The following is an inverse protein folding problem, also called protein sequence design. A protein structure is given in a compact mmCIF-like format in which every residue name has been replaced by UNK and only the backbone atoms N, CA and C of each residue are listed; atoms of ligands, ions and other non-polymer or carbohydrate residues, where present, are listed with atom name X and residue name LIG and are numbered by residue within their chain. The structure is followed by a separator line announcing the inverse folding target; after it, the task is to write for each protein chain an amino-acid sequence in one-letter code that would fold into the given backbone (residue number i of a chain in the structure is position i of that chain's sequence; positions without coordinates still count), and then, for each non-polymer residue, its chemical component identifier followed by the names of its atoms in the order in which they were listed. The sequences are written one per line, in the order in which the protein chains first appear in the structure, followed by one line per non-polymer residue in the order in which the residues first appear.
data_IF_508606726442
#
_entry.id   IF_508606726442
#
_cell.length_a   1.000
_cell.length_b   1.000
_cell.length_c   1.000
_cell.angle_alpha   90.00
_cell.angle_beta   90.00
_cell.angle_gamma   90.00
#
_symmetry.space_group_name_H-M   'P 1'
#
loop_
_entity.id
_entity.type
_entity.pdbx_description
1 polymer ?
#
# COMPACT_ATOMS: atom_id res chain seq x y z
N UNK A 1 -28.42 3.01 -33.18
CA UNK A 1 -28.30 1.54 -32.47
C UNK A 1 -27.26 1.21 -32.69
N UNK A 2 -26.39 1.65 -31.07
CA UNK A 2 -24.99 1.86 -31.10
C UNK A 2 -24.62 0.12 -30.68
N UNK A 3 -23.44 0.14 -31.67
CA UNK A 3 -22.54 -1.44 -31.07
C UNK A 3 -21.93 -1.11 -29.65
N UNK A 4 -22.55 -1.30 -28.78
CA UNK A 4 -21.58 -1.37 -27.42
C UNK A 4 -20.08 -2.50 -28.34
N UNK A 5 -18.73 -1.21 -28.03
CA UNK A 5 -17.92 -2.35 -28.35
C UNK A 5 -17.71 -3.34 -26.72
N UNK A 6 -17.75 -4.29 -26.86
CA UNK A 6 -17.46 -5.25 -25.52
C UNK A 6 -15.74 -5.11 -25.54
N UNK A 7 -15.23 -4.08 -24.69
CA UNK A 7 -14.07 -4.42 -24.00
C UNK A 7 -14.04 -5.50 -23.53
N UNK A 8 -13.05 -6.25 -24.39
CA UNK A 8 -12.67 -7.54 -24.21
C UNK A 8 -11.02 -7.39 -22.57
N UNK A 9 -11.75 -7.66 -21.65
CA UNK A 9 -10.88 -7.35 -20.38
C UNK A 9 -9.15 -8.09 -20.93
N UNK A 10 -8.74 -7.24 -21.16
CA UNK A 10 -7.04 -7.34 -21.40
C UNK A 10 -6.41 -8.43 -20.46
N UNK A 11 -6.09 -9.70 -20.72
CA UNK A 11 -5.18 -10.42 -20.04
C UNK A 11 -4.32 -9.55 -19.08
N UNK A 12 -4.46 -10.01 -17.97
CA UNK A 12 -3.14 -8.86 -16.98
C UNK A 12 -1.75 -8.97 -17.41
N UNK A 13 -0.77 -8.53 -17.30
CA UNK A 13 0.89 -8.10 -17.69
C UNK A 13 1.42 -9.44 -16.34
N UNK A 14 2.48 -9.71 -17.06
CA UNK A 14 3.45 -10.94 -15.54
C UNK A 14 3.94 -9.90 -14.33
N UNK A 15 4.24 -10.49 -13.39
CA UNK A 15 4.60 -9.49 -12.20
C UNK A 15 6.08 -8.85 -12.89
N UNK A 16 6.20 -7.53 -11.70
CA UNK A 16 7.63 -6.79 -11.95
C UNK A 16 8.80 -7.65 -11.52
N UNK A 17 9.63 -8.43 -12.44
CA UNK A 17 10.83 -8.78 -11.69
C UNK A 17 11.66 -8.12 -11.38
N UNK A 18 11.88 -6.07 -11.60
CA UNK A 18 12.64 -5.12 -10.84
C UNK A 18 11.65 -4.00 -10.50
N UNK A 19 12.38 -3.56 -9.72
CA UNK A 19 12.21 -1.82 -10.13
C UNK A 19 12.13 -1.11 -10.89
N UNK A 20 10.89 -0.57 -11.88
CA UNK A 20 11.32 0.50 -12.90
C UNK A 20 11.67 1.86 -12.25
N UNK A 21 12.90 2.16 -13.13
CA UNK A 21 13.52 3.46 -12.61
C UNK A 21 12.88 4.95 -12.46
N UNK A 22 11.24 4.97 -12.81
CA UNK A 22 10.80 6.03 -12.75
C UNK A 22 9.72 6.25 -11.42
N UNK A 23 9.73 4.97 -10.44
CA UNK A 23 9.53 4.90 -8.99
C UNK A 23 9.82 5.87 -8.03
N UNK A 24 9.42 6.47 -7.81
CA UNK A 24 9.62 7.59 -6.68
C UNK A 24 9.04 7.65 -5.64
N UNK A 25 7.91 7.01 -5.73
CA UNK A 25 7.14 6.72 -4.16
C UNK A 25 6.19 5.29 -4.29
N UNK A 26 5.42 4.93 -3.49
CA UNK A 26 4.47 3.97 -3.50
C UNK A 26 3.61 4.13 -4.58
N UNK A 27 2.73 5.54 -4.86
CA UNK A 27 1.77 6.03 -5.66
C UNK A 27 2.20 5.55 -7.13
N UNK A 28 3.44 5.29 -6.87
CA UNK A 28 3.73 5.29 -8.97
C UNK A 28 3.45 3.47 -8.86
N UNK A 29 3.22 2.85 -7.98
CA UNK A 29 3.63 1.58 -8.23
C UNK A 29 1.49 1.26 -9.09
N UNK A 30 0.96 2.19 -8.51
CA UNK A 30 -0.62 1.87 -8.74
C UNK A 30 -1.15 1.95 -10.53
N UNK A 31 -0.70 2.40 -11.51
CA UNK A 31 -0.46 1.99 -12.88
C UNK A 31 -0.02 0.67 -13.04
N UNK A 32 1.28 0.46 -12.04
CA UNK A 32 2.02 -0.88 -12.52
C UNK A 32 0.88 -2.10 -12.11
N UNK A 33 -0.07 -1.84 -10.84
CA UNK A 33 -0.48 -2.89 -10.38
C UNK A 33 -1.94 -2.98 -11.09
N UNK A 34 -2.71 -1.88 -11.37
CA UNK A 34 -3.74 -2.03 -12.66
C UNK A 34 -3.57 -2.68 -13.86
N UNK A 35 -2.41 -2.71 -14.37
CA UNK A 35 -2.23 -3.28 -15.70
C UNK A 35 -1.60 -4.85 -14.93
N UNK A 36 -1.68 -5.47 -14.25
CA UNK A 36 -1.41 -6.78 -13.89
C UNK A 36 -2.43 -7.46 -12.83
N UNK A 37 -3.56 -6.68 -12.62
CA UNK A 37 -4.31 -7.15 -12.02
C UNK A 37 -5.44 -7.56 -13.00
N UNK A 38 -6.53 -8.59 -12.52
CA UNK A 38 -7.83 -8.74 -12.67
C UNK A 38 -8.51 -7.28 -12.85
N UNK A 39 -9.42 -7.76 -13.54
CA UNK A 39 -10.73 -6.36 -13.54
C UNK A 39 -11.17 -6.32 -11.89
N UNK A 40 -11.58 -7.79 -11.32
CA UNK A 40 -12.29 -7.92 -10.28
C UNK A 40 -11.44 -7.48 -8.79
N UNK A 41 -9.68 -8.14 -8.95
CA UNK A 41 -8.91 -8.04 -8.31
C UNK A 41 -8.75 -6.41 -7.87
N UNK A 42 -8.54 -5.56 -9.40
CA UNK A 42 -8.30 -4.48 -9.45
C UNK A 42 -9.52 -3.31 -8.38
N UNK A 43 -10.98 -3.94 -8.74
CA UNK A 43 -12.05 -2.58 -8.43
C UNK A 43 -12.00 -3.27 -6.91
N UNK A 44 -11.63 -4.41 -6.26
CA UNK A 44 -11.57 -5.01 -4.54
C UNK A 44 -10.46 -3.96 -4.24
N UNK A 45 -9.38 -4.10 -5.14
CA UNK A 45 -8.08 -3.01 -4.18
C UNK A 45 -8.33 -1.67 -4.08
N UNK A 46 -8.98 -1.05 -5.88
CA UNK A 46 -9.15 0.70 -5.34
C UNK A 46 -10.35 1.05 -5.28
N UNK A 47 -11.34 0.41 -4.72
CA UNK A 47 -12.69 0.73 -4.19
C UNK A 47 -12.61 0.92 -2.97
N UNK A 48 -13.61 1.88 -2.65
CA UNK A 48 -14.07 2.47 -1.46
C UNK A 48 -15.40 2.05 -0.39
N UNK A 49 -15.45 2.21 0.15
CA UNK A 49 -17.24 2.03 0.87
C UNK A 49 -17.77 3.39 0.70
N UNK A 50 -19.10 3.18 -0.12
CA UNK A 50 -20.20 4.29 -0.09
C UNK A 50 -19.37 5.46 -1.34
N UNK A 51 -19.93 6.17 -0.98
CA UNK A 51 -19.50 7.50 -1.91
C UNK A 51 -18.03 7.51 -1.56
N UNK A 52 -16.91 6.75 -1.18
CA UNK A 52 -15.68 6.71 -1.01
C UNK A 52 -14.64 8.01 0.26
N UNK A 53 -15.42 8.75 0.51
CA UNK A 53 -15.37 10.18 1.43
C UNK A 53 -13.94 9.94 1.95
N UNK A 54 -14.31 8.80 2.78
CA UNK A 54 -12.91 8.43 3.63
C UNK A 54 -11.79 8.00 3.15
N UNK A 55 -11.29 6.86 1.66
CA UNK A 55 -10.71 6.97 1.19
C UNK A 55 -9.78 8.18 0.36
N UNK A 56 -11.05 9.06 0.23
CA UNK A 56 -10.38 10.24 -0.61
C UNK A 56 -9.71 10.89 0.30
N UNK A 57 -10.35 11.53 1.71
CA UNK A 57 -9.80 11.93 3.08
C UNK A 57 -8.65 11.24 3.31
N UNK A 58 -8.58 10.11 3.43
CA UNK A 58 -6.81 9.40 4.18
C UNK A 58 -5.98 9.83 3.09
N UNK A 59 -5.96 10.37 1.86
CA UNK A 59 -5.08 11.04 1.11
C UNK A 59 -4.76 12.16 1.25
N UNK A 60 -6.10 13.45 1.92
CA UNK A 60 -6.29 14.95 1.87
C UNK A 60 -5.37 14.97 3.22
N UNK A 61 -5.47 13.89 4.18
CA UNK A 61 -5.03 14.63 5.65
C UNK A 61 -3.32 14.47 5.48
N UNK A 62 -2.89 14.04 4.47
CA UNK A 62 -1.42 14.10 4.73
C UNK A 62 -0.99 15.84 4.38
N UNK A 63 -2.55 16.60 3.47
CA UNK A 63 -1.68 17.49 2.66
C UNK A 63 -1.77 18.72 3.98
N UNK A 64 -2.29 18.33 4.68
CA UNK A 64 -2.43 19.50 6.29
C UNK A 64 -1.32 19.51 7.25
N UNK A 65 -0.43 18.76 7.16
CA UNK A 65 0.67 18.16 8.00
C UNK A 65 1.79 18.72 7.29
N UNK A 66 2.57 19.49 8.16
CA UNK A 66 3.99 19.83 7.66
C UNK A 66 5.10 20.12 8.65
N UNK A 67 5.99 19.20 7.79
CA UNK A 67 7.49 18.99 8.67
C UNK A 67 7.95 20.46 8.81
N UNK A 68 7.84 20.87 10.04
CA UNK A 68 8.75 21.89 10.21
C UNK A 68 10.46 21.95 10.74
N UNK A 69 11.31 21.66 9.67
CA UNK A 69 12.90 21.22 10.13
C UNK A 69 13.70 22.34 11.01
N UNK A 70 14.30 21.51 11.85
CA UNK A 70 15.09 22.69 12.79
C UNK A 70 15.98 22.15 12.57
N UNK A 71 17.09 23.36 11.64
CA UNK A 71 18.97 22.99 11.48
C UNK A 71 19.56 23.52 12.91
N UNK A 72 20.65 22.89 13.17
CA UNK A 72 21.77 22.94 14.07
C UNK A 72 21.42 21.66 15.40
N UNK A 73 20.21 21.30 14.99
CA UNK A 73 19.63 20.40 16.28
C UNK A 73 20.91 19.23 16.27
N UNK A 74 21.10 18.57 18.06
CA UNK A 74 21.95 17.26 17.34
C UNK A 74 21.13 16.40 17.75
N UNK A 75 21.13 15.41 16.33
CA UNK A 75 20.11 14.03 16.46
C UNK A 75 21.18 12.66 16.42
N UNK A 76 21.92 12.91 16.98
CA UNK A 76 23.08 11.84 16.80
C UNK A 76 23.00 10.47 17.84
N UNK A 77 21.43 10.47 18.76
CA UNK A 77 21.18 9.80 19.17
C UNK A 77 19.53 9.74 18.62
N UNK A 78 19.73 10.37 17.56
CA UNK A 78 17.62 10.10 17.48
C UNK A 78 17.28 8.53 16.71
N UNK A 79 16.41 8.65 17.41
CA UNK A 79 15.57 7.04 16.72
C UNK A 79 14.05 7.30 16.79
N UNK A 80 13.74 5.96 15.90
CA UNK A 80 11.91 5.89 15.52
C UNK A 80 11.53 4.83 16.16
N UNK A 81 12.17 4.68 17.14
CA UNK A 81 11.49 3.18 18.14
C UNK A 81 10.60 3.84 19.12
N UNK A 82 9.75 2.90 19.44
CA UNK A 82 8.56 3.17 20.66
C UNK A 82 7.76 1.62 20.95
N UNK A 83 6.92 1.92 22.09
CA UNK A 83 6.46 0.67 22.20
C UNK A 83 5.03 1.15 22.16
N UNK A 84 4.06 0.23 21.28
CA UNK A 84 2.93 0.80 20.97
C UNK A 84 2.22 -0.82 21.60
N UNK A 85 1.05 -0.04 22.95
CA UNK A 85 0.19 -2.15 22.96
C UNK A 85 1.21 -2.58 23.68
N UNK A 86 2.42 -2.05 24.41
CA UNK A 86 3.24 -3.38 24.93
C UNK A 86 4.09 -4.45 24.32
N UNK A 87 4.35 -3.78 22.81
CA UNK A 87 4.85 -4.26 21.47
C UNK A 87 6.19 -3.31 21.99
N UNK A 88 7.63 -3.50 21.90
CA UNK A 88 8.00 -2.99 21.41
C UNK A 88 8.69 -2.41 19.68
N UNK A 89 8.58 -1.94 18.88
CA UNK A 89 8.69 -1.48 17.44
C UNK A 89 10.53 -0.69 17.16
N UNK A 90 10.57 -0.75 16.13
CA UNK A 90 11.88 -0.24 15.76
C UNK A 90 11.62 1.35 14.93
N UNK A 91 10.11 1.11 14.50
CA UNK A 91 9.95 2.50 13.87
C UNK A 91 8.23 2.66 13.71
N UNK A 92 7.70 3.33 13.89
CA UNK A 92 5.91 4.14 14.13
C UNK A 92 5.59 3.44 12.77
N UNK A 93 6.32 2.63 11.80
CA UNK A 93 5.23 2.41 10.51
C UNK A 93 5.01 0.59 10.33
N UNK A 94 3.42 0.80 10.35
CA UNK A 94 2.87 -0.74 10.56
C UNK A 94 2.36 -0.56 9.48
N UNK A 95 2.14 -2.05 8.90
CA UNK A 95 0.85 -2.33 7.83
C UNK A 95 -0.02 -2.62 8.65
N UNK A 96 -1.62 -2.67 8.21
CA UNK A 96 -2.70 -3.08 8.44
C UNK A 96 -2.78 -4.24 8.23
N UNK A 97 -3.85 -5.30 8.62
CA UNK A 97 -4.20 -6.24 7.98
C UNK A 97 -5.39 -5.94 6.76
N UNK A 98 -4.93 -6.77 5.67
CA UNK A 98 -5.44 -6.34 4.43
C UNK A 98 -5.99 -7.80 4.36
N UNK A 99 -7.44 -8.57 3.43
CA UNK A 99 -7.47 -9.23 3.55
C UNK A 99 -7.35 -9.90 1.97
N UNK A 100 -7.03 -10.89 1.41
CA UNK A 100 -7.06 -11.54 0.02
C UNK A 100 -6.08 -11.44 -0.60
N UNK A 101 -4.64 -11.44 0.06
CA UNK A 101 -3.88 -10.86 0.04
C UNK A 101 -3.35 -11.27 -1.40
N UNK A 102 -3.47 -13.23 -1.38
CA UNK A 102 -3.13 -13.84 -2.78
C UNK A 102 -3.91 -13.77 -3.74
N UNK A 103 -4.82 -12.40 -3.95
CA UNK A 103 -5.44 -12.14 -5.36
C UNK A 103 -4.60 -11.19 -5.94
N UNK A 104 -3.05 -10.50 -5.29
CA UNK A 104 -2.60 -9.52 -5.77
C UNK A 104 -1.38 -9.89 -5.63
N UNK A 105 -0.59 -11.20 -4.69
CA UNK A 105 0.84 -11.84 -5.35
C UNK A 105 0.43 -13.18 -4.54
N UNK A 106 1.60 -14.65 -5.77
CA UNK A 106 1.37 -15.52 -4.84
C UNK A 106 1.38 -16.03 -3.72
N UNK A 107 2.58 -15.44 -2.97
CA UNK A 107 2.95 -15.75 -1.53
C UNK A 107 1.73 -14.85 -0.42
N UNK A 108 0.88 -13.70 -1.18
CA UNK A 108 0.14 -12.91 -0.16
C UNK A 108 0.77 -12.53 0.80
N UNK A 109 0.43 -12.99 2.06
CA UNK A 109 0.79 -12.21 3.41
C UNK A 109 2.23 -12.50 3.74
N UNK A 110 2.83 -13.41 3.17
CA UNK A 110 4.03 -13.87 3.69
C UNK A 110 5.13 -12.89 2.45
N UNK A 111 4.61 -12.17 1.89
CA UNK A 111 5.51 -11.17 0.60
C UNK A 111 5.15 -9.73 1.54
N UNK A 112 4.13 -10.06 1.97
CA UNK A 112 4.03 -8.63 2.91
C UNK A 112 4.69 -8.29 4.32
N UNK A 113 4.82 -9.28 4.94
CA UNK A 113 5.80 -9.88 5.97
C UNK A 113 6.71 -9.36 5.64
N UNK A 114 7.71 -10.20 4.89
CA UNK A 114 8.87 -10.02 4.23
C UNK A 114 9.25 -8.70 4.15
N UNK A 115 8.72 -8.04 3.29
CA UNK A 115 8.74 -6.51 2.61
C UNK A 115 8.67 -5.40 3.78
N UNK A 116 7.79 -5.65 4.83
CA UNK A 116 7.72 -4.76 5.64
C UNK A 116 8.68 -5.39 6.98
N UNK A 117 9.75 -5.90 6.96
CA UNK A 117 10.55 -5.67 8.37
C UNK A 117 9.80 -6.33 9.37
N UNK A 118 9.45 -7.23 9.79
CA UNK A 118 8.56 -7.80 11.04
C UNK A 118 7.40 -6.60 11.70
N UNK A 119 7.24 -5.53 11.16
CA UNK A 119 6.67 -4.54 12.08
C UNK A 119 4.44 -5.18 11.34
N UNK A 120 4.17 -6.58 11.78
CA UNK A 120 3.08 -6.68 11.60
C UNK A 120 2.15 -6.82 13.30
N UNK A 121 1.21 -5.93 13.34
CA UNK A 121 0.42 -5.95 14.60
C UNK A 121 -0.54 -6.65 13.46
N UNK A 122 -0.79 -7.90 14.38
CA UNK A 122 -2.21 -9.15 13.90
C UNK A 122 -2.33 -10.05 12.47
N UNK A 123 -1.83 -11.16 13.03
CA UNK A 123 -2.06 -12.48 11.97
C UNK A 123 -3.64 -12.13 12.34
N UNK A 124 -4.45 -11.79 11.27
CA UNK A 124 -6.28 -12.86 11.23
C UNK A 124 -5.77 -13.96 10.71
N UNK A 125 -6.29 -14.85 11.22
CA UNK A 125 -6.24 -15.90 11.43
C UNK A 125 -7.45 -16.22 10.18
N UNK A 126 -7.34 -16.38 9.83
CA UNK A 126 -8.43 -17.11 8.40
C UNK A 126 -8.68 -18.65 7.66
#
# INVERSE_FOLDING_TARGET
MGLAMLHTPRAPLAPLTHIPREIACVADYERYARERLDANAWAYLSGGAGDELTAADNRRAFERWQLWPRVLNDVSAGHTALTVCGQALAHPILLAPVAYQRLFHPDGELASMLGAGFNHFWHAES
#
